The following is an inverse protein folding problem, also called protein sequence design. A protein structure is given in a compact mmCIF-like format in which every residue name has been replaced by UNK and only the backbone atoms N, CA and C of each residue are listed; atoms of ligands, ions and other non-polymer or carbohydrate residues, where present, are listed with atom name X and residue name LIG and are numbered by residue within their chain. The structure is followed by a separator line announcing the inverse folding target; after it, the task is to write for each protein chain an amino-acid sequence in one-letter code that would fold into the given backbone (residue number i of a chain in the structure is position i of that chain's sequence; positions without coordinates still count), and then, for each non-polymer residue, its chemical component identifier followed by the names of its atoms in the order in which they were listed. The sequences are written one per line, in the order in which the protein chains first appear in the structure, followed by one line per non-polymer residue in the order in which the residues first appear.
data_IF_819438297747
#
_entry.id   IF_819438297747
#
_cell.length_a   1.000
_cell.length_b   1.000
_cell.length_c   1.000
_cell.angle_alpha   90.00
_cell.angle_beta   90.00
_cell.angle_gamma   90.00
#
_symmetry.space_group_name_H-M   'P 1'
#
loop_
_entity.id
_entity.type
_entity.pdbx_description
1 polymer ?
#
# COMPACT_ATOMS: atom_id res chain seq x y z
N UNK A 1 -52.31 24.89 -5.69
CA UNK A 1 -52.00 24.36 -4.48
C UNK A 1 -52.77 23.06 -5.36
N UNK A 2 -52.10 21.70 -5.37
CA UNK A 2 -50.91 21.25 -5.20
C UNK A 2 -50.49 19.83 -6.14
N UNK A 3 -49.77 20.15 -7.01
CA UNK A 3 -49.23 18.67 -7.46
C UNK A 3 -48.43 17.58 -7.05
N UNK A 4 -49.62 16.75 -6.36
CA UNK A 4 -48.27 15.24 -5.66
C UNK A 4 -47.32 14.49 -6.36
N UNK A 5 -46.66 15.07 -7.03
CA UNK A 5 -45.60 13.89 -7.56
C UNK A 5 -45.19 12.84 -6.68
N UNK A 6 -45.50 11.64 -6.95
CA UNK A 6 -45.39 10.45 -6.30
C UNK A 6 -43.56 10.35 -6.65
N UNK A 7 -43.09 10.56 -5.95
CA UNK A 7 -41.55 10.52 -6.39
C UNK A 7 -41.49 8.77 -5.57
N UNK A 8 -40.91 8.07 -7.07
CA UNK A 8 -40.14 7.48 -6.96
C UNK A 8 -38.92 6.91 -6.62
N UNK A 9 -38.84 6.50 -5.18
CA UNK A 9 -37.36 6.75 -4.56
C UNK A 9 -36.96 4.92 -5.16
N UNK A 10 -36.62 4.89 -6.23
CA UNK A 10 -35.34 3.71 -6.54
C UNK A 10 -34.05 4.15 -5.91
N UNK A 11 -34.49 3.26 -4.31
CA UNK A 11 -32.87 3.12 -3.82
C UNK A 11 -32.06 2.10 -4.40
N UNK A 12 -30.92 2.83 -5.86
CA UNK A 12 -29.59 1.90 -5.98
C UNK A 12 -29.61 1.47 -4.70
N UNK A 13 -29.66 0.07 -4.55
CA UNK A 13 -28.23 -0.90 -3.86
C UNK A 13 -27.20 -0.58 -4.90
N UNK A 14 -26.62 -0.03 -4.73
CA UNK A 14 -25.09 -0.27 -5.43
C UNK A 14 -24.59 -1.54 -4.78
N UNK A 15 -24.80 -2.43 -5.38
CA UNK A 15 -24.14 -4.30 -5.47
C UNK A 15 -22.71 -4.11 -5.16
N UNK A 16 -22.05 -4.23 -3.88
CA UNK A 16 -20.68 -4.62 -4.56
C UNK A 16 -20.46 -5.78 -4.83
N UNK A 17 -20.83 -5.95 -6.67
CA UNK A 17 -20.54 -6.68 -6.96
C UNK A 17 -18.97 -7.34 -7.03
N UNK A 18 -18.37 -7.97 -6.28
CA UNK A 18 -17.19 -8.58 -5.79
C UNK A 18 -17.22 -9.35 -7.09
N UNK A 19 -16.15 -8.90 -7.96
CA UNK A 19 -15.74 -9.19 -9.08
C UNK A 19 -13.79 -8.83 -9.02
N UNK A 20 -13.36 -10.60 -9.10
CA UNK A 20 -11.68 -10.91 -9.15
C UNK A 20 -11.24 -11.63 -9.76
N UNK A 21 -10.20 -10.59 -10.68
CA UNK A 21 -9.22 -11.15 -11.13
C UNK A 21 -8.29 -10.59 -10.95
N UNK A 22 -6.78 -11.90 -10.89
CA UNK A 22 -5.80 -11.74 -10.58
C UNK A 22 -4.22 -12.22 -11.69
N UNK A 23 -3.62 -11.36 -11.47
CA UNK A 23 -2.36 -11.51 -12.76
C UNK A 23 -1.61 -12.67 -11.77
N UNK A 24 -1.70 -13.65 -11.81
CA UNK A 24 -0.38 -14.97 -11.45
C UNK A 24 0.44 -15.39 -11.79
N UNK A 25 0.91 -14.64 -12.92
CA UNK A 25 1.99 -14.65 -14.25
C UNK A 25 2.36 -13.62 -15.23
N UNK A 26 3.18 -12.92 -14.93
CA UNK A 26 3.72 -12.74 -16.71
C UNK A 26 4.94 -12.95 -16.93
N UNK A 27 5.21 -13.81 -18.19
CA UNK A 27 6.24 -14.20 -18.89
C UNK A 27 6.94 -13.20 -19.95
N UNK A 28 8.12 -13.12 -20.15
CA UNK A 28 8.21 -11.98 -21.16
C UNK A 28 9.31 -13.10 -22.01
N UNK A 29 10.70 -12.51 -22.32
CA UNK A 29 12.04 -13.69 -22.58
C UNK A 29 11.68 -14.72 -21.87
N UNK A 30 12.09 -16.03 -22.85
CA UNK A 30 12.64 -16.83 -22.78
C UNK A 30 14.15 -17.25 -21.51
N UNK A 31 13.75 -18.21 -20.75
CA UNK A 31 14.81 -18.53 -19.38
C UNK A 31 14.63 -17.00 -18.53
N UNK A 32 13.35 -16.10 -18.70
CA UNK A 32 13.74 -15.03 -17.67
C UNK A 32 12.90 -15.08 -16.69
N UNK A 33 13.02 -14.72 -15.40
CA UNK A 33 11.85 -14.96 -13.97
C UNK A 33 10.72 -14.80 -14.81
N UNK A 34 9.63 -15.29 -13.91
CA UNK A 34 8.09 -14.33 -13.91
C UNK A 34 7.58 -13.45 -13.00
N UNK A 35 7.15 -12.82 -13.53
CA UNK A 35 6.72 -11.65 -12.72
C UNK A 35 5.01 -12.16 -12.32
N UNK A 36 4.56 -11.59 -11.06
CA UNK A 36 3.44 -11.63 -10.08
C UNK A 36 2.97 -10.65 -10.21
N UNK A 37 1.92 -10.20 -10.21
CA UNK A 37 0.47 -8.95 -10.03
C UNK A 37 0.92 -8.50 -8.58
N UNK A 38 1.15 -7.30 -8.68
CA UNK A 38 1.44 -6.71 -7.14
C UNK A 38 0.23 -7.12 -6.04
N UNK A 39 1.21 -7.41 -4.61
CA UNK A 39 0.26 -8.16 -3.73
C UNK A 39 -0.42 -9.74 -3.70
N UNK A 40 -0.57 -10.19 -4.78
CA UNK A 40 -1.15 -10.99 -4.97
C UNK A 40 -0.48 -12.26 -4.41
N UNK A 41 -1.15 -12.56 -3.31
CA UNK A 41 -0.82 -13.64 -2.17
C UNK A 41 -1.44 -15.40 -2.74
N UNK A 42 0.05 -16.06 -2.66
CA UNK A 42 0.51 -17.13 -3.46
C UNK A 42 -0.52 -18.32 -2.13
N UNK A 43 -0.98 -17.80 -1.22
CA UNK A 43 -1.42 -18.86 -0.34
C UNK A 43 -3.32 -18.84 0.09
N UNK A 44 -3.41 -17.39 -0.77
CA UNK A 44 -5.18 -17.75 -1.06
C UNK A 44 -5.67 -18.96 -1.85
N UNK A 45 -6.33 -19.91 -1.69
CA UNK A 45 -7.45 -20.59 -2.38
C UNK A 45 -7.67 -19.70 -3.33
N UNK A 46 -7.84 -20.29 -4.88
CA UNK A 46 -7.60 -19.90 -6.16
C UNK A 46 -9.14 -20.90 -6.69
N UNK A 47 -9.43 -22.01 -5.85
CA UNK A 47 -10.60 -22.76 -6.41
C UNK A 47 -11.99 -22.44 -5.83
N UNK A 48 -12.24 -21.48 -5.43
CA UNK A 48 -13.18 -20.85 -4.76
C UNK A 48 -13.78 -19.54 -5.11
N UNK A 49 -15.20 -19.05 -5.40
CA UNK A 49 -15.67 -17.86 -5.84
C UNK A 49 -16.13 -17.40 -4.28
N UNK A 50 -16.07 -17.35 -2.80
CA UNK A 50 -16.44 -16.64 -1.80
C UNK A 50 -15.35 -15.84 -2.01
N UNK A 51 -15.51 -14.25 -1.19
CA UNK A 51 -15.36 -13.40 -0.30
C UNK A 51 -14.15 -13.75 -0.02
N UNK A 52 -14.45 -14.36 0.97
CA UNK A 52 -12.74 -14.75 2.02
C UNK A 52 -13.06 -16.48 1.77
N UNK A 53 -11.69 -17.19 1.25
CA UNK A 53 -10.45 -16.26 1.44
C UNK A 53 -10.23 -15.78 -0.05
N UNK A 54 -10.77 -16.34 -1.35
CA UNK A 54 -10.39 -16.44 -2.85
C UNK A 54 -10.15 -14.89 -3.19
N UNK A 55 -10.70 -14.16 -2.87
CA UNK A 55 -10.83 -12.65 -3.73
C UNK A 55 -10.63 -11.30 -2.67
N UNK A 56 -9.64 -11.76 -1.39
CA UNK A 56 -9.20 -10.47 -0.97
C UNK A 56 -7.92 -9.99 -1.84
N UNK A 57 -7.18 -10.34 -2.51
CA UNK A 57 -6.15 -9.70 -2.99
C UNK A 57 -6.57 -9.45 -4.97
N UNK A 58 -7.80 -9.70 -4.73
CA UNK A 58 -7.72 -8.89 -6.24
C UNK A 58 -7.65 -7.85 -6.28
N UNK A 59 -6.98 -7.03 -7.41
CA UNK A 59 -6.95 -5.63 -7.39
C UNK A 59 -7.95 -4.92 -8.02
N UNK A 60 -8.46 -3.60 -7.12
CA UNK A 60 -9.59 -3.04 -7.34
C UNK A 60 -8.55 -1.69 -8.15
N UNK A 61 -9.15 -1.22 -9.72
CA UNK A 61 -8.27 -0.32 -10.47
C UNK A 61 -8.95 0.29 -10.33
N UNK A 62 -9.25 1.56 -10.00
CA UNK A 62 -10.74 2.61 -10.32
C UNK A 62 -9.95 3.88 -10.22
N UNK A 63 -10.78 4.34 -11.72
CA UNK A 63 -10.19 5.96 -12.56
C UNK A 63 -10.51 6.94 -11.11
N UNK A 64 -11.71 6.78 -10.62
CA UNK A 64 -12.06 7.86 -9.81
C UNK A 64 -11.35 7.53 -8.39
N UNK A 65 -11.12 6.59 -8.04
CA UNK A 65 -10.03 6.38 -6.86
C UNK A 65 -8.35 7.08 -6.90
N UNK A 66 -7.92 6.96 -8.37
CA UNK A 66 -6.79 7.06 -8.64
C UNK A 66 -6.79 8.81 -9.11
N UNK A 67 -7.52 9.40 -9.55
CA UNK A 67 -8.14 10.68 -9.88
C UNK A 67 -8.55 11.59 -8.97
N UNK A 68 -8.88 11.16 -7.46
CA UNK A 68 -9.17 11.61 -6.22
C UNK A 68 -7.58 11.38 -5.28
N UNK A 69 -6.53 10.50 -5.66
CA UNK A 69 -5.28 10.82 -5.15
C UNK A 69 -5.73 9.72 -4.03
N UNK A 70 -6.53 8.74 -3.55
CA UNK A 70 -6.76 7.42 -2.63
C UNK A 70 -5.94 6.86 -2.87
N UNK A 71 -5.45 6.62 -4.16
CA UNK A 71 -4.79 5.76 -4.29
C UNK A 71 -3.54 5.79 -5.71
N UNK A 72 -2.63 4.88 -5.72
CA UNK A 72 -2.05 5.13 -7.08
C UNK A 72 -2.61 4.74 -8.46
N UNK A 73 -1.89 4.85 -9.41
CA UNK A 73 -2.56 4.03 -10.90
C UNK A 73 -2.35 2.22 -10.85
N UNK A 74 -2.10 1.61 -9.58
CA UNK A 74 -1.92 0.23 -9.78
C UNK A 74 -3.25 0.06 -8.40
N UNK A 75 -3.81 0.77 -7.96
CA UNK A 75 -5.18 0.98 -6.89
C UNK A 75 -5.04 -0.15 -5.55
N UNK A 76 -5.69 -0.81 -5.33
CA UNK A 76 -6.11 -1.43 -3.68
C UNK A 76 -6.13 -3.04 -4.54
N UNK A 77 -5.75 -3.74 -3.21
CA UNK A 77 -6.64 -4.98 -2.68
C UNK A 77 -7.26 -4.78 -1.66
N UNK A 78 -8.41 -5.74 -1.22
CA UNK A 78 -9.32 -5.48 0.18
C UNK A 78 -8.34 -6.11 1.13
N UNK A 79 -7.60 -6.55 1.12
CA UNK A 79 -6.50 -7.43 2.06
C UNK A 79 -5.60 -6.27 2.74
N UNK A 80 -5.15 -5.75 1.74
CA UNK A 80 -3.50 -4.99 2.03
C UNK A 80 -3.68 -3.32 1.81
N UNK A 81 -4.98 -3.11 1.06
CA UNK A 81 -5.40 -1.50 0.91
C UNK A 81 -4.45 -1.42 -0.54
N UNK A 82 -4.12 0.06 -0.09
CA UNK A 82 -3.16 0.81 -1.69
C UNK A 82 -2.22 0.16 -1.82
N UNK A 83 -1.91 -0.51 -3.10
CA UNK A 83 -0.41 -1.22 -3.44
C UNK A 83 -0.09 0.04 -3.36
N UNK A 84 1.74 -0.28 -2.69
CA UNK A 84 2.91 0.47 -2.70
C UNK A 84 3.63 -0.09 -4.23
N UNK A 85 3.57 0.23 -5.44
CA UNK A 85 4.52 0.02 -6.27
C UNK A 85 5.73 0.11 -6.02
N UNK A 86 6.39 1.32 -5.43
CA UNK A 86 8.07 1.21 -4.99
C UNK A 86 8.19 -0.11 -4.57
N UNK A 87 7.76 -0.16 -2.92
CA UNK A 87 8.07 -1.39 -2.52
C UNK A 87 7.52 -2.81 -3.21
N UNK A 88 6.63 -2.97 -4.06
CA UNK A 88 6.11 -3.91 -4.60
C UNK A 88 7.40 -4.80 -5.58
N UNK A 89 8.04 -3.48 -6.17
CA UNK A 89 8.59 -3.22 -8.14
C UNK A 89 10.30 -4.18 -6.74
N UNK A 90 10.82 -3.19 -5.88
CA UNK A 90 12.06 -3.82 -5.36
C UNK A 90 11.85 -4.92 -4.77
N UNK A 91 11.06 -5.23 -4.01
CA UNK A 91 11.21 -6.64 -3.72
C UNK A 91 10.88 -7.79 -4.45
N UNK A 92 9.90 -7.27 -5.57
CA UNK A 92 10.23 -8.30 -6.42
C UNK A 92 11.78 -8.64 -7.23
N UNK A 93 12.45 -7.15 -7.63
CA UNK A 93 13.49 -7.36 -8.09
C UNK A 93 14.93 -7.95 -7.38
N UNK A 94 14.46 -7.51 -5.89
CA UNK A 94 15.27 -8.87 -4.58
C UNK A 94 14.96 -9.95 -4.51
N UNK A 95 13.85 -10.44 -4.47
CA UNK A 95 13.38 -11.84 -5.02
C UNK A 95 13.94 -12.32 -6.26
N UNK A 96 14.76 -11.97 -7.27
CA UNK A 96 14.71 -12.15 -8.92
C UNK A 96 13.39 -12.68 -9.67
N UNK A 97 12.23 -12.12 -9.30
CA UNK A 97 11.04 -12.49 -9.44
C UNK A 97 10.58 -11.23 -10.68
N UNK A 98 11.04 -10.84 -11.58
CA UNK A 98 10.63 -9.48 -12.55
C UNK A 98 11.13 -10.26 -13.88
N UNK A 99 10.16 -10.53 -14.80
CA UNK A 99 9.97 -10.90 -16.39
C UNK A 99 11.21 -9.97 -16.64
N UNK A 100 12.53 -10.39 -17.55
CA UNK A 100 13.00 -9.56 -18.73
C UNK A 100 11.95 -9.43 -20.01
N UNK A 101 12.03 -8.37 -20.58
CA UNK A 101 11.04 -7.87 -22.10
C UNK A 101 12.30 -7.30 -22.63
N UNK A 102 12.26 -7.00 -23.80
CA UNK A 102 12.82 -6.07 -25.21
C UNK A 102 12.10 -5.45 -25.73
N UNK A 103 12.15 -4.23 -26.60
CA UNK A 103 11.53 -3.59 -27.68
C UNK A 103 11.02 -4.33 -27.87
N UNK A 104 9.58 -4.07 -28.59
CA UNK A 104 8.32 -5.43 -29.63
C UNK A 104 8.79 -6.13 -29.04
N UNK A 105 9.34 -6.59 -27.88
CA UNK A 105 9.08 -8.60 -27.17
C UNK A 105 7.33 -8.45 -27.01
N UNK A 106 7.02 -9.85 -26.84
CA UNK A 106 5.64 -10.49 -26.50
C UNK A 106 5.67 -11.04 -24.97
N UNK A 107 4.71 -10.43 -24.10
CA UNK A 107 4.91 -10.93 -23.00
C UNK A 107 3.29 -11.58 -23.23
N UNK A 108 3.75 -13.01 -22.00
CA UNK A 108 2.29 -13.65 -21.72
C UNK A 108 1.75 -13.55 -20.30
N UNK A 109 0.90 -12.91 -20.09
CA UNK A 109 0.00 -12.79 -18.71
C UNK A 109 -0.69 -13.62 -18.31
N UNK A 110 -0.85 -14.22 -17.25
CA UNK A 110 -1.78 -15.48 -17.34
C UNK A 110 -2.86 -14.53 -16.05
N UNK A 111 -3.90 -14.58 -16.35
CA UNK A 111 -5.06 -14.21 -15.70
C UNK A 111 -6.18 -15.25 -15.16
N UNK A 112 -6.16 -15.14 -13.89
CA UNK A 112 -6.50 -15.92 -13.03
C UNK A 112 -8.36 -15.35 -13.01
N UNK A 113 -9.85 -15.57 -13.63
CA UNK A 113 -10.54 -15.15 -13.19
C UNK A 113 -11.21 -16.14 -12.34
N UNK A 114 -11.52 -15.24 -11.02
CA UNK A 114 -11.86 -15.73 -9.88
C UNK A 114 -14.04 -16.49 -9.71
N UNK A 115 -14.62 -15.11 -10.42
CA UNK A 115 -16.04 -15.04 -10.75
C UNK A 115 -16.75 -14.27 -11.94
N UNK A 116 -17.85 -14.23 -11.78
CA UNK A 116 -18.09 -13.65 -13.52
C UNK A 116 -17.51 -12.64 -14.07
N UNK A 117 -17.45 -11.39 -12.76
CA UNK A 117 -16.90 -10.46 -13.00
C UNK A 117 -15.52 -10.07 -13.67
N UNK A 118 -14.53 -11.05 -13.21
CA UNK A 118 -13.31 -11.27 -13.64
C UNK A 118 -12.81 -11.39 -14.69
N UNK A 119 -13.75 -11.24 -16.23
CA UNK A 119 -13.67 -11.78 -17.51
C UNK A 119 -12.86 -10.65 -18.24
N UNK A 120 -13.12 -10.91 -19.20
CA UNK A 120 -12.14 -9.66 -20.33
C UNK A 120 -13.66 -8.88 -21.25
N UNK A 121 -13.20 -8.48 -21.53
CA UNK A 121 -11.89 -8.50 -22.32
C UNK A 121 -11.14 -6.97 -21.56
N UNK A 122 -9.92 -7.43 -21.13
CA UNK A 122 -8.27 -6.47 -20.54
C UNK A 122 -7.81 -5.81 -21.48
N UNK A 123 -7.65 -4.78 -20.92
CA UNK A 123 -6.91 -3.54 -21.47
C UNK A 123 -5.35 -3.78 -20.77
N UNK A 124 -4.22 -3.03 -21.32
CA UNK A 124 -2.90 -3.12 -20.57
C UNK A 124 -2.39 -1.93 -21.03
N UNK A 125 -1.69 -1.15 -20.27
CA UNK A 125 -1.32 -0.04 -20.19
C UNK A 125 0.34 0.00 -19.48
N UNK A 126 1.49 0.79 -19.86
CA UNK A 126 2.48 0.97 -19.23
C UNK A 126 3.05 2.21 -18.63
N UNK A 127 3.38 2.14 -17.39
CA UNK A 127 4.58 3.55 -17.33
C UNK A 127 5.83 2.93 -16.82
N UNK A 128 6.28 4.11 -17.90
CA UNK A 128 7.87 3.72 -18.13
C UNK A 128 8.48 4.05 -17.00
N UNK A 129 8.24 5.09 -16.23
CA UNK A 129 8.75 5.49 -14.92
C UNK A 129 8.84 4.49 -14.09
N UNK A 130 7.61 3.71 -13.87
CA UNK A 130 6.97 2.73 -12.60
C UNK A 130 6.06 3.09 -12.12
N UNK A 131 5.91 3.99 -11.55
CA UNK A 131 5.38 4.30 -10.65
C UNK A 131 4.78 6.62 -10.50
N UNK A 132 5.06 7.03 -11.55
CA UNK A 132 4.82 8.04 -11.14
C UNK A 132 4.13 8.53 -12.14
N UNK A 133 3.00 7.86 -13.12
CA UNK A 133 1.93 8.33 -13.76
C UNK A 133 0.82 7.74 -13.16
N UNK A 134 -0.22 8.84 -12.85
CA UNK A 134 -1.83 8.70 -12.25
C UNK A 134 -2.89 7.74 -13.27
N UNK A 135 -4.07 8.61 -13.47
CA UNK A 135 -5.00 8.32 -13.62
C UNK A 135 -4.60 8.31 -15.54
N UNK A 136 -3.68 9.08 -15.57
CA UNK A 136 -3.39 9.63 -17.33
C UNK A 136 -1.88 9.15 -17.44
N UNK A 137 -1.93 8.74 -19.07
CA UNK A 137 -0.10 9.40 -19.53
C UNK A 137 0.74 8.04 -19.53
N UNK A 138 0.00 6.57 -19.58
CA UNK A 138 0.25 5.63 -19.69
C UNK A 138 0.55 5.01 -20.88
N UNK A 139 1.50 4.60 -21.42
CA UNK A 139 1.57 3.93 -22.93
C UNK A 139 0.58 2.76 -23.16
N UNK A 140 -0.63 2.77 -23.73
CA UNK A 140 -1.76 2.01 -24.34
C UNK A 140 -0.53 0.18 -24.62
N UNK A 141 -0.84 -0.58 -24.41
CA UNK A 141 -0.03 -1.63 -25.42
C UNK A 141 -1.15 -3.04 -25.50
N UNK A 142 -0.76 -3.10 -26.93
CA UNK A 142 -1.40 -3.67 -27.62
C UNK A 142 -1.57 -5.35 -27.20
N UNK A 143 -3.37 -5.91 -27.04
CA UNK A 143 -4.10 -7.16 -26.51
C UNK A 143 -3.88 -8.19 -27.38
N UNK A 144 -3.42 -8.99 -28.17
CA UNK A 144 -3.44 -9.37 -29.27
C UNK A 144 -4.66 -10.99 -28.73
N UNK A 145 -5.13 -11.52 -27.91
CA UNK A 145 -5.67 -12.09 -27.48
C UNK A 145 -5.87 -11.78 -26.23
N UNK A 146 -7.54 -12.31 -26.04
CA UNK A 146 -7.83 -11.64 -24.41
C UNK A 146 -8.84 -12.49 -24.04
N UNK A 147 -9.16 -12.74 -22.78
CA UNK A 147 -9.90 -13.32 -21.81
C UNK A 147 -11.63 -13.35 -22.50
N UNK A 148 -12.26 -14.65 -22.72
CA UNK A 148 -13.52 -14.68 -23.09
C UNK A 148 -14.77 -13.91 -22.64
N UNK A 149 -15.23 -12.56 -22.85
CA UNK A 149 -15.94 -12.05 -22.25
C UNK A 149 -17.21 -10.54 -22.56
N UNK A 150 -17.71 -9.90 -21.74
CA UNK A 150 -18.36 -8.61 -22.26
C UNK A 150 -18.62 -7.65 -21.24
N UNK A 151 -17.69 -7.11 -21.07
CA UNK A 151 -18.29 -5.52 -20.20
C UNK A 151 -17.28 -5.94 -18.97
N UNK A 152 -16.16 -7.34 -18.68
CA UNK A 152 -15.55 -8.26 -18.07
C UNK A 152 -16.57 -9.11 -17.13
N UNK A 153 -17.38 -9.57 -17.91
CA UNK A 153 -18.89 -10.85 -17.80
C UNK A 153 -17.96 -11.83 -18.55
N UNK A 154 -18.60 -12.98 -17.65
CA UNK A 154 -18.79 -14.54 -18.37
C UNK A 154 -18.87 -15.19 -17.34
N UNK A 155 -19.41 -16.55 -17.51
CA UNK A 155 -20.20 -17.76 -16.76
C UNK A 155 -18.68 -18.78 -16.05
N UNK A 156 -17.33 -18.56 -17.07
CA UNK A 156 -16.70 -18.95 -16.50
C UNK A 156 -15.91 -18.50 -14.89
N UNK A 157 -15.34 -19.39 -14.00
CA UNK A 157 -14.89 -19.07 -12.99
C UNK A 157 -13.77 -20.51 -12.32
N UNK A 158 -12.75 -19.72 -11.51
CA UNK A 158 -11.95 -20.61 -11.26
C UNK A 158 -10.86 -20.63 -12.19
N UNK A 159 -11.15 -19.76 -13.41
CA UNK A 159 -10.22 -20.07 -14.21
C UNK A 159 -9.25 -19.36 -15.01
N UNK A 160 -7.74 -19.99 -15.21
CA UNK A 160 -7.14 -19.18 -15.79
C UNK A 160 -7.02 -18.89 -17.50
N UNK A 161 -6.85 -18.09 -17.77
CA UNK A 161 -6.99 -17.56 -19.21
C UNK A 161 -5.20 -16.42 -19.60
N UNK A 162 -4.17 -17.08 -20.68
CA UNK A 162 -3.59 -16.14 -21.34
C UNK A 162 -3.70 -15.38 -21.76
N UNK A 163 -3.33 -13.98 -22.24
CA UNK A 163 -3.24 -13.22 -22.28
C UNK A 163 -1.90 -12.70 -23.14
N UNK A 164 -2.01 -12.47 -24.32
CA UNK A 164 -0.65 -11.91 -25.39
C UNK A 164 -0.59 -10.12 -25.35
N UNK A 165 0.38 -9.96 -24.57
CA UNK A 165 0.31 -8.21 -24.41
C UNK A 165 1.78 -7.68 -25.33
N UNK A 166 1.49 -7.08 -26.22
CA UNK A 166 2.69 -6.50 -26.96
C UNK A 166 3.71 -5.48 -26.61
N UNK A 167 5.09 -5.93 -26.07
CA UNK A 167 5.56 -4.12 -25.79
C UNK A 167 6.02 -3.11 -27.16
N UNK A 168 6.15 -2.13 -26.44
CA UNK A 168 6.43 -1.32 -27.89
C UNK A 168 7.75 -1.48 -28.33
N UNK A 169 7.98 -0.54 -29.88
CA UNK A 169 9.09 -0.62 -30.16
C UNK A 169 10.05 0.29 -29.73
N UNK A 170 9.56 1.56 -29.49
CA UNK A 170 10.38 2.71 -28.52
C UNK A 170 10.28 2.39 -27.04
N UNK A 171 10.58 1.31 -26.40
CA UNK A 171 10.51 0.96 -24.92
C UNK A 171 11.46 1.44 -24.43
N UNK A 172 11.64 2.25 -23.66
CA UNK A 172 12.59 3.03 -22.84
C UNK A 172 12.18 3.24 -20.93
N UNK A 173 12.24 1.93 -19.79
CA UNK A 173 11.89 1.82 -18.67
C UNK A 173 12.58 2.86 -17.95
N UNK A 174 12.70 3.35 -17.37
CA UNK A 174 13.62 4.10 -16.41
C UNK A 174 13.50 4.11 -14.78
N UNK A 175 12.29 2.99 -14.36
CA UNK A 175 11.95 2.96 -12.94
C UNK A 175 12.59 1.77 -12.36
N UNK A 176 12.57 2.05 -11.13
CA UNK A 176 13.26 0.63 -9.84
C UNK A 176 14.64 1.74 -9.55
N UNK A 177 15.18 1.15 -8.40
CA UNK A 177 16.59 1.06 -8.17
C UNK A 177 17.46 0.67 -9.43
N UNK A 178 17.10 -0.46 -10.66
CA UNK A 178 18.22 -0.67 -11.64
C UNK A 178 18.04 0.03 -12.94
N UNK A 179 17.10 1.02 -12.70
CA UNK A 179 16.74 2.61 -14.03
C UNK A 179 16.42 1.59 -15.21
N UNK A 180 15.84 0.45 -15.06
CA UNK A 180 15.42 -0.70 -16.25
C UNK A 180 14.24 -0.73 -16.15
N UNK A 181 13.50 -0.73 -15.17
CA UNK A 181 11.89 -1.09 -14.96
C UNK A 181 10.84 -0.48 -15.25
N UNK A 182 9.71 -1.25 -15.62
CA UNK A 182 8.70 -0.50 -15.88
C UNK A 182 7.68 -1.30 -15.41
N UNK A 183 6.20 -0.55 -15.41
CA UNK A 183 5.46 -0.79 -14.40
C UNK A 183 4.38 -1.29 -15.64
N UNK A 184 3.88 -2.50 -15.91
CA UNK A 184 2.36 -2.66 -16.70
C UNK A 184 1.26 -2.98 -15.68
N UNK A 185 0.12 -1.94 -15.84
CA UNK A 185 -1.16 -2.29 -15.55
C UNK A 185 -1.94 -2.86 -16.46
N UNK A 186 -2.78 -3.89 -15.98
CA UNK A 186 -3.93 -4.45 -17.14
C UNK A 186 -4.91 -4.47 -16.20
N UNK A 187 -6.29 -4.02 -16.87
CA UNK A 187 -7.87 -3.94 -16.08
C UNK A 187 -8.75 -4.68 -17.01
N UNK A 188 -9.74 -5.46 -16.53
CA UNK A 188 -10.81 -5.37 -17.42
C UNK A 188 -11.87 -4.09 -17.34
N UNK A 189 -12.92 -4.24 -18.35
CA UNK A 189 -13.90 -2.79 -17.74
C UNK A 189 -15.14 -3.64 -17.11
N UNK A 190 -15.27 -4.23 -16.18
CA UNK A 190 -16.20 -4.15 -15.03
C UNK A 190 -16.78 -3.26 -14.62
N UNK A 191 -17.88 -2.64 -14.41
CA UNK A 191 -18.73 -1.95 -13.79
C UNK A 191 -18.88 -1.72 -12.43
N UNK A 192 -18.44 -2.65 -11.87
CA UNK A 192 -18.56 -3.52 -10.11
C UNK A 192 -16.92 -2.50 -9.82
N UNK A 193 -15.97 -2.58 -10.56
CA UNK A 193 -14.34 -1.84 -10.48
C UNK A 193 -13.48 -2.89 -11.42
N UNK A 194 -12.83 -1.61 -12.21
CA UNK A 194 -12.07 -2.61 -13.14
C UNK A 194 -11.22 -2.94 -12.37
N UNK A 195 -11.20 -4.77 -12.35
CA UNK A 195 -10.22 -5.53 -12.37
C UNK A 195 -8.89 -5.82 -12.87
N UNK A 196 -7.91 -6.41 -12.21
CA UNK A 196 -6.80 -6.86 -12.71
C UNK A 196 -5.69 -7.25 -11.88
N UNK A 197 -4.61 -6.31 -12.34
CA UNK A 197 -3.34 -6.00 -11.51
C UNK A 197 -2.44 -5.06 -12.00
N UNK A 198 -1.21 -4.60 -11.40
CA UNK A 198 0.10 -4.30 -11.98
C UNK A 198 0.77 -5.01 -11.79
N UNK A 199 2.11 -5.49 -12.46
CA UNK A 199 3.74 -6.20 -12.81
C UNK A 199 4.47 -5.27 -13.22
N UNK A 200 5.69 -5.48 -12.02
CA UNK A 200 6.88 -5.25 -13.03
C UNK A 200 7.70 -5.81 -14.51
N UNK A 201 7.69 -5.42 -15.22
CA UNK A 201 9.24 -5.72 -16.56
C UNK A 201 10.68 -5.01 -16.45
N UNK A 202 11.39 -5.56 -16.80
CA UNK A 202 12.95 -5.37 -16.85
C UNK A 202 13.25 -5.42 -18.16
N UNK A 203 13.41 -3.95 -18.96
CA UNK A 203 13.97 -3.85 -20.11
C UNK A 203 15.68 -4.25 -20.44
N UNK A 204 15.79 -5.44 -21.37
CA UNK A 204 16.84 -5.49 -20.97
C UNK A 204 17.88 -5.32 -22.03
N UNK A 205 17.30 -4.65 -23.14
CA UNK A 205 18.02 -4.07 -24.29
C UNK A 205 18.33 -2.80 -24.38
N UNK A 206 18.21 -1.81 -23.25
CA UNK A 206 18.85 -0.88 -23.04
C UNK A 206 19.61 -0.79 -21.77
N UNK A 207 20.70 0.45 -21.80
CA UNK A 207 21.25 0.82 -20.83
C UNK A 207 20.49 1.14 -19.85
N UNK A 208 20.54 0.65 -18.41
CA UNK A 208 20.32 1.11 -16.49
C UNK A 208 20.60 2.58 -16.96
N UNK A 209 19.43 3.68 -16.69
CA UNK A 209 19.40 5.04 -15.89
C UNK A 209 19.32 4.92 -14.44
N UNK A 210 20.64 5.81 -14.46
CA UNK A 210 21.01 5.87 -13.29
C UNK A 210 20.99 7.01 -12.61
N UNK A 211 20.04 7.04 -12.07
CA UNK A 211 19.36 9.10 -11.62
C UNK A 211 20.63 9.12 -10.35
N UNK A 212 20.99 10.58 -10.56
CA UNK A 212 21.49 10.78 -9.08
C UNK A 212 20.09 12.06 -8.66
N UNK A 213 20.33 12.31 -7.08
CA UNK A 213 19.01 13.13 -6.97
C UNK A 213 19.49 14.36 -7.37
N UNK A 214 20.86 15.27 -8.32
CA UNK A 214 20.60 16.40 -9.06
C UNK A 214 20.10 16.11 -10.37
N UNK A 215 19.52 15.27 -10.82
CA UNK A 215 19.23 14.98 -12.08
C UNK A 215 17.75 14.69 -11.87
N UNK A 216 16.98 14.73 -10.78
CA UNK A 216 15.86 14.74 -10.54
C UNK A 216 15.50 15.95 -10.28
N UNK A 217 14.43 16.89 -11.41
CA UNK A 217 13.84 18.46 -10.93
C UNK A 217 12.47 17.46 -10.17
N UNK A 218 12.85 17.88 -8.50
CA UNK A 218 11.40 18.13 -7.71
C UNK A 218 10.90 19.78 -7.89
N UNK A 219 9.63 19.51 -8.00
CA UNK A 219 8.21 20.87 -8.00
C UNK A 219 9.06 21.55 -6.94
N UNK A 220 9.41 21.19 -5.81
CA UNK A 220 9.84 21.91 -4.38
C UNK A 220 11.33 21.91 -4.46
N UNK A 221 12.53 22.96 -4.23
CA UNK A 221 13.50 22.90 -4.29
C UNK A 221 14.07 22.19 -2.56
N UNK A 222 15.47 22.01 -2.37
CA UNK A 222 15.80 22.08 -1.34
C UNK A 222 15.65 22.76 -0.48
N UNK A 223 16.26 24.22 -0.98
CA UNK A 223 15.87 25.58 -0.37
C UNK A 223 14.58 25.74 0.53
N UNK A 224 13.73 25.55 -0.02
CA UNK A 224 12.18 25.95 -0.12
C UNK A 224 11.83 24.46 0.80
N UNK A 225 12.33 23.52 0.61
CA UNK A 225 11.93 22.47 1.58
C UNK A 225 12.89 22.73 3.25
N UNK A 226 13.78 23.16 2.98
CA UNK A 226 14.81 23.12 4.18
C UNK A 226 14.23 24.85 5.02
N UNK A 227 13.44 25.70 4.24
CA UNK A 227 12.89 26.52 4.38
C UNK A 227 11.57 26.27 5.43
N UNK A 228 10.91 25.75 4.38
CA UNK A 228 9.66 24.98 5.60
C UNK A 228 10.13 23.97 6.77
N UNK A 229 11.15 23.36 6.32
CA UNK A 229 11.71 22.46 8.02
C UNK A 229 12.20 23.76 9.10
N UNK A 230 12.71 24.69 8.66
CA UNK A 230 12.86 25.24 10.00
C UNK A 230 11.55 26.08 9.97
N UNK A 231 11.41 26.45 9.61
CA UNK A 231 9.70 27.31 9.80
C UNK A 231 8.81 26.48 10.83
N UNK A 232 9.08 24.83 10.10
CA UNK A 232 8.28 24.18 11.02
C UNK A 232 8.61 23.34 12.73
N UNK A 233 9.82 23.49 12.27
CA UNK A 233 10.63 23.41 13.39
C UNK A 233 10.70 24.82 14.80
N UNK A 234 10.46 25.95 13.97
CA UNK A 234 10.12 27.34 15.48
C UNK A 234 8.81 27.41 15.14
N UNK A 235 7.60 26.74 14.88
CA UNK A 235 6.32 26.49 15.12
C UNK A 235 6.32 25.74 16.57
N UNK A 236 6.82 24.72 15.91
CA UNK A 236 6.74 23.58 16.87
C UNK A 236 6.42 23.52 18.33
N UNK A 237 7.31 24.29 19.12
CA UNK A 237 7.38 24.46 20.40
C UNK A 237 5.90 25.52 20.92
N UNK A 238 5.69 26.28 20.39
CA UNK A 238 4.54 27.54 20.16
C UNK A 238 3.00 26.07 20.31
N UNK A 239 3.23 25.76 19.02
CA UNK A 239 1.83 24.66 18.74
C UNK A 239 1.99 23.49 19.99
N UNK A 240 3.18 23.07 20.61
CA UNK A 240 2.94 22.30 21.73
C UNK A 240 2.37 23.05 22.96
N UNK A 241 2.72 24.38 23.15
CA UNK A 241 2.62 24.73 24.24
C UNK A 241 1.41 25.34 24.39
N UNK A 242 0.28 25.79 23.11
CA UNK A 242 -0.81 25.69 22.66
C UNK A 242 -1.83 24.47 23.07
N UNK A 243 -1.00 23.10 22.75
CA UNK A 243 -1.64 22.14 23.04
C UNK A 243 -1.55 21.86 24.85
N UNK A 244 -0.86 22.03 25.10
CA UNK A 244 -0.46 21.81 26.80
C UNK A 244 -1.80 22.78 27.22
N UNK A 245 -1.75 24.03 26.91
CA UNK A 245 -2.84 25.02 27.56
C UNK A 245 -3.94 24.97 26.95
N UNK A 246 -4.58 23.68 25.85
CA UNK A 246 -5.64 23.65 25.54
C UNK A 246 -6.98 23.25 27.05
N UNK A 247 -7.70 24.37 26.99
CA UNK A 247 -8.74 23.40 27.98
C UNK A 247 -8.35 23.84 29.21
N UNK A 248 -7.50 24.73 29.74
CA UNK A 248 -7.17 26.23 30.67
C UNK A 248 -8.08 27.25 30.73
N UNK A 249 -8.33 27.86 32.04
CA UNK A 249 -9.31 28.64 32.01
C UNK A 249 -8.79 29.88 31.02
N UNK A 250 -7.36 30.04 31.53
CA UNK A 250 -7.01 31.36 30.59
C UNK A 250 -7.14 31.08 28.73
N UNK A 251 -6.79 29.90 28.45
CA UNK A 251 -7.88 29.29 27.08
C UNK A 251 -8.73 29.70 26.56
N UNK A 252 -9.49 29.07 27.86
CA UNK A 252 -11.09 29.35 27.24
C UNK A 252 -11.76 30.71 27.22
N UNK A 253 -10.96 31.70 27.89
CA UNK A 253 -11.20 33.36 27.94
C UNK A 253 -10.50 33.47 26.94
N UNK A 254 -9.17 33.07 26.57
CA UNK A 254 -8.95 33.67 25.10
C UNK A 254 -9.41 33.23 24.03
N UNK A 255 -9.96 31.88 23.67
CA UNK A 255 -10.64 31.78 22.77
C UNK A 255 -11.93 32.50 22.04
N UNK A 256 -12.93 32.46 23.62
CA UNK A 256 -13.92 33.33 23.52
C UNK A 256 -13.98 34.91 23.33
N UNK A 257 -13.15 35.44 23.77
CA UNK A 257 -12.65 37.29 23.20
C UNK A 257 -12.16 37.02 21.31
N UNK A 258 -11.57 36.08 21.14
CA UNK A 258 -11.11 36.07 19.52
C UNK A 258 -12.33 35.88 18.71
N UNK A 259 -13.04 34.58 19.83
CA UNK A 259 -14.47 34.52 18.88
C UNK A 259 -15.48 35.09 18.71
N UNK A 260 -15.40 36.41 19.97
CA UNK A 260 -16.04 37.80 19.79
C UNK A 260 -15.90 38.79 18.93
N UNK A 261 -14.19 38.69 18.64
CA UNK A 261 -14.03 39.59 17.44
C UNK A 261 -14.16 39.47 16.27
N UNK A 262 -14.01 38.19 15.77
CA UNK A 262 -13.83 37.36 14.78
C UNK A 262 -15.37 37.12 14.05
N UNK A 263 -16.32 37.22 14.86
CA UNK A 263 -17.43 36.61 14.86
C UNK A 263 -17.42 34.80 14.06
N UNK A 264 -16.33 34.39 14.52
CA UNK A 264 -15.69 32.52 13.91
C UNK A 264 -16.79 31.67 15.44
N UNK A 265 -17.94 31.11 14.39
CA UNK A 265 -19.04 29.99 15.30
C UNK A 265 -17.89 28.75 15.17
N UNK A 266 -17.26 28.17 15.70
CA UNK A 266 -16.58 26.65 15.30
C UNK A 266 -17.57 25.48 16.33
N UNK A 267 -18.54 25.15 15.45
CA UNK A 267 -19.20 23.78 16.25
C UNK A 267 -18.16 22.34 16.36
N UNK A 268 -17.84 22.37 17.39
CA UNK A 268 -16.97 20.90 17.12
C UNK A 268 -18.07 20.29 18.19
N UNK A 269 -18.06 19.19 17.51
CA UNK A 269 -18.82 17.68 18.92
C UNK A 269 -17.45 17.23 19.85
N UNK A 270 -17.51 17.26 20.98
CA UNK A 270 -16.77 16.81 22.14
C UNK A 270 -15.48 15.59 21.85
N UNK A 271 -14.77 15.55 21.82
CA UNK A 271 -14.51 13.88 21.78
C UNK A 271 -14.11 13.34 22.85
N UNK A 272 -14.10 11.97 22.53
CA UNK A 272 -14.34 11.03 23.31
C UNK A 272 -13.50 11.07 24.55
N UNK A 273 -13.64 11.26 26.03
CA UNK A 273 -12.73 11.35 27.13
C UNK A 273 -12.05 9.67 26.86
N UNK A 274 -10.76 9.63 26.93
CA UNK A 274 -10.41 8.60 27.37
C UNK A 274 -9.43 8.00 28.65
N UNK A 275 -10.12 7.73 29.50
CA UNK A 275 -9.51 7.66 30.84
C UNK A 275 -8.44 6.33 30.84
N UNK A 276 -7.26 6.30 30.72
CA UNK A 276 -6.19 5.69 30.73
C UNK A 276 -6.45 5.24 32.33
N UNK A 277 -6.84 3.85 32.70
CA UNK A 277 -6.37 3.27 34.31
C UNK A 277 -5.05 3.08 34.09
N UNK A 278 -4.38 3.65 35.16
CA UNK A 278 -3.07 3.20 35.54
C UNK A 278 -3.06 2.23 36.31
N UNK A 279 -2.54 1.00 35.53
CA UNK A 279 -2.61 0.14 36.40
C UNK A 279 -1.23 0.42 37.48
N UNK A 280 -1.22 -0.13 38.64
CA UNK A 280 0.08 0.35 39.51
C UNK A 280 1.18 -0.44 39.22
N UNK A 281 2.29 -0.23 38.83
CA UNK A 281 3.14 -1.51 38.81
C UNK A 281 3.41 -2.15 40.50
N UNK A 282 3.38 -2.82 40.76
CA UNK A 282 4.08 -2.97 41.84
C UNK A 282 5.56 -3.32 41.64
N UNK A 283 5.82 -2.53 42.20
CA UNK A 283 7.24 -2.01 42.85
C UNK A 283 7.49 -2.72 43.99
N UNK A 284 8.41 -3.87 44.09
CA UNK A 284 8.57 -4.62 45.18
C UNK A 284 9.44 -3.24 45.69
N UNK A 285 9.38 -2.79 46.87
CA UNK A 285 10.47 -2.06 48.21
C UNK A 285 11.62 -2.82 48.54
N UNK A 286 12.51 -2.13 47.84
CA UNK A 286 14.16 -2.43 48.38
C UNK A 286 14.41 -1.90 49.53
N UNK A 287 13.65 -2.84 50.82
CA UNK A 287 14.24 -2.83 52.08
C UNK A 287 15.59 -3.02 52.35
N UNK A 288 16.52 -2.47 52.70
CA UNK A 288 18.05 -2.71 53.13
C UNK A 288 18.00 -3.47 54.14
N UNK A 289 18.33 -4.63 54.65
CA UNK A 289 18.74 -4.98 55.72
C UNK A 289 20.31 -5.18 56.14
N UNK A 290 20.96 -4.28 57.33
CA UNK A 290 21.61 -4.82 58.00
C UNK A 290 21.67 -6.08 58.82
N UNK A 291 23.26 -6.38 58.42
CA UNK A 291 23.40 -7.65 59.16
C UNK A 291 22.83 -7.84 60.58
N UNK A 292 22.26 -9.51 60.50
CA UNK A 292 22.98 -10.28 61.24
C UNK A 292 22.48 -12.01 61.64
N UNK A 293 23.95 -13.04 61.17
CA UNK A 293 23.56 -14.26 61.49
C UNK A 293 22.67 -15.21 61.52
N UNK A 294 23.51 -16.21 61.05
CA UNK A 294 22.80 -18.10 62.12
C UNK A 294 22.79 -19.10 60.62
N UNK A 295 23.31 -19.80 60.46
CA UNK A 295 23.03 -21.22 60.30
C UNK A 295 21.56 -21.71 60.40
N UNK A 296 21.16 -22.41 60.11
CA UNK A 296 20.75 -23.67 59.85
C UNK A 296 20.35 -24.40 58.34
N UNK A 297 21.08 -25.62 58.08
CA UNK A 297 20.72 -26.43 57.03
C UNK A 297 20.19 -27.51 57.23
N UNK A 298 18.82 -27.76 56.51
CA UNK A 298 18.53 -29.01 56.69
C UNK A 298 17.45 -29.08 55.65
N UNK A 299 17.51 -29.52 54.39
CA UNK A 299 17.61 -31.29 53.85
C UNK A 299 15.74 -31.67 53.19
N UNK A 300 15.68 -31.89 52.26
CA UNK A 300 14.91 -33.12 51.88
C UNK A 300 13.90 -32.84 50.62
N UNK A 301 14.08 -33.70 49.81
CA UNK A 301 12.52 -34.08 48.99
C UNK A 301 12.91 -33.69 47.56
N UNK A 302 12.80 -35.03 46.79
CA UNK A 302 13.31 -34.41 45.12
C UNK A 302 11.93 -34.76 44.77
N UNK A 303 12.23 -34.12 43.37
CA UNK A 303 11.43 -35.51 42.07
C UNK A 303 11.72 -34.41 40.71
N UNK A 304 12.43 -35.24 39.87
CA UNK A 304 12.69 -35.47 38.49
C UNK A 304 11.51 -35.34 37.26
N UNK A 305 11.54 -34.19 36.57
CA UNK A 305 11.07 -34.55 34.66
C UNK A 305 11.23 -33.35 34.31
N UNK A 306 12.16 -33.07 33.80
CA UNK A 306 11.87 -33.01 31.91
C UNK A 306 10.70 -32.55 31.24
N UNK A 307 10.40 -31.66 30.33
CA UNK A 307 11.16 -31.28 28.98
C UNK A 307 10.79 -29.78 28.29
N UNK A 308 11.26 -29.55 27.75
CA UNK A 308 10.96 -28.80 26.28
C UNK A 308 11.38 -27.12 26.31
N UNK A 309 11.89 -26.71 26.53
CA UNK A 309 12.09 -25.51 26.08
C UNK A 309 11.54 -25.14 24.46
N UNK A 310 11.07 -24.55 24.48
CA UNK A 310 10.63 -23.82 23.01
C UNK A 310 10.25 -22.26 23.46
N UNK A 311 11.53 -21.34 23.20
CA UNK A 311 11.29 -19.59 22.91
C UNK A 311 10.97 -19.58 21.45
N UNK A 312 9.60 -19.01 21.77
CA UNK A 312 9.56 -17.85 20.22
C UNK A 312 9.24 -16.47 21.00
N UNK A 313 10.63 -15.36 21.09
CA UNK A 313 10.45 -13.98 21.81
C UNK A 313 9.79 -13.46 20.31
N UNK A 314 9.40 -12.66 20.36
CA UNK A 314 8.73 -11.44 19.45
C UNK A 314 9.49 -10.37 19.33
N UNK A 315 9.85 -10.37 18.18
CA UNK A 315 10.73 -9.23 17.76
C UNK A 315 10.11 -8.20 17.19
N UNK A 316 9.63 -7.28 17.45
CA UNK A 316 8.82 -5.94 16.72
C UNK A 316 10.41 -5.06 16.96
N UNK A 317 10.76 -4.86 15.48
CA UNK A 317 11.76 -3.80 15.49
C UNK A 317 11.31 -2.72 14.17
N UNK A 318 10.86 -1.55 14.51
CA UNK A 318 10.71 -0.31 13.90
C UNK A 318 12.38 0.12 13.37
N UNK A 319 12.56 0.08 12.01
CA UNK A 319 14.03 0.82 12.00
C UNK A 319 14.09 2.07 12.18
N UNK A 320 14.56 3.14 12.87
CA UNK A 320 14.99 4.08 12.65
C UNK A 320 16.64 4.07 11.56
N UNK A 321 16.27 4.29 10.69
CA UNK A 321 17.34 4.79 9.74
C UNK A 321 18.04 6.35 10.12
N UNK A 322 19.17 6.21 11.15
CA UNK A 322 20.03 6.89 11.74
C UNK A 322 20.74 7.53 10.02
N UNK A 323 20.79 8.63 9.67
CA UNK A 323 21.56 8.92 8.73
C UNK A 323 22.78 9.46 9.59
N UNK A 324 24.43 9.43 9.77
CA UNK A 324 25.34 9.93 10.04
C UNK A 324 25.94 10.38 8.86
N UNK A 325 25.56 12.07 8.33
CA UNK A 325 26.63 12.69 7.33
C UNK A 325 27.77 12.74 8.10
N UNK A 326 28.84 12.23 7.52
CA UNK A 326 30.21 12.77 8.03
C UNK A 326 30.39 14.10 7.10
N UNK A 327 30.10 15.29 7.59
CA UNK A 327 30.53 16.41 7.33
C UNK A 327 32.19 16.36 7.36
N UNK A 328 32.93 15.78 6.16
CA UNK A 328 34.75 16.41 5.95
C UNK A 328 34.89 16.02 4.89
N UNK A 329 34.35 16.97 3.96
CA UNK A 329 35.18 17.11 2.59
C UNK A 329 34.35 17.67 1.17
N UNK A 330 34.83 19.18 1.81
CA UNK A 330 34.98 20.12 0.54
C UNK A 330 35.53 19.48 -0.86
#
# INVERSE_FOLDING_TARGET
MAVSAKVLLMTAFVSLVHGHAQILNAQGESGSPASIGFQVDTELARNCTSISPCQQDSTLIRDAEIESNIVNECGRTELSGNIDVGENTEDALAANSVTQVKAGSKLTVTIHQVNADGAGPFTCDMDPTGNTLGATGQTALEVTNNVPGTNGFSQAKTQDFNITVTMPTDLNCTGASTGNVCTIRCRNNALAGPFGGCFAVQQTDTDSKVFTPSDIETATTLDQMLSQVQQDQKDLPAAVAANQNAGSDEAVNNLAAVTSLLHLAVTSKAAAVQTATAVPASGSSASSSSSSSSNDNDNSGGNRQQHHNHHFGGFRRWARRDLAVDDEKL
#
